data_IF_747829136621
#
_entry.id   IF_747829136621
#
_cell.length_a   1.000
_cell.length_b   1.000
_cell.length_c   1.000
_cell.angle_alpha   90.00
_cell.angle_beta   90.00
_cell.angle_gamma   90.00
#
_symmetry.space_group_name_H-M   'P 1'
#
loop_
_entity.id
_entity.type
_entity.pdbx_description
1 polymer ?
#
# COMPACT_ATOMS: atom_id res chain seq x y z
N UNK A 1 -5.82 -0.50 -28.95
CA UNK A 1 -6.48 -1.55 -28.46
C UNK A 1 -5.40 -2.65 -28.47
N UNK A 2 -4.84 -3.09 -26.96
CA UNK A 2 -3.84 -4.01 -27.51
C UNK A 2 -4.52 -5.51 -27.13
N UNK A 3 -5.23 -6.37 -28.25
CA UNK A 3 -5.61 -7.53 -27.86
C UNK A 3 -4.08 -8.11 -27.89
N UNK A 4 -3.67 -8.76 -26.39
CA UNK A 4 -2.32 -9.61 -26.17
C UNK A 4 -2.75 -10.70 -25.51
N UNK A 5 -3.56 -11.91 -26.17
CA UNK A 5 -3.89 -12.72 -25.71
C UNK A 5 -2.54 -13.44 -24.43
N UNK A 6 -3.53 -14.19 -22.98
CA UNK A 6 -2.93 -14.75 -22.53
C UNK A 6 -1.51 -14.63 -21.26
N UNK A 7 -0.82 -13.51 -21.19
CA UNK A 7 0.27 -13.38 -20.39
C UNK A 7 0.16 -12.29 -19.41
N UNK A 8 -1.43 -11.70 -19.14
CA UNK A 8 -2.12 -11.22 -18.20
C UNK A 8 -1.20 -12.15 -16.78
N UNK A 9 -0.57 -10.99 -15.89
CA UNK A 9 -0.31 -11.45 -14.25
C UNK A 9 -0.79 -10.95 -13.24
N UNK A 10 -0.80 -11.11 -12.44
CA UNK A 10 -1.85 -10.46 -10.92
C UNK A 10 -0.32 -9.46 -10.85
N UNK A 11 -1.27 -8.37 -10.36
CA UNK A 11 0.26 -7.32 -10.16
C UNK A 11 0.71 -7.77 -8.41
N UNK A 12 -0.01 -8.73 -7.83
CA UNK A 12 0.88 -9.45 -7.23
C UNK A 12 0.71 -11.10 -6.71
N UNK A 13 1.69 -11.66 -6.26
CA UNK A 13 0.87 -13.71 -6.53
C UNK A 13 -0.01 -13.56 -5.17
N UNK A 14 -0.71 -14.50 -5.85
CA UNK A 14 -1.89 -14.80 -4.62
C UNK A 14 -1.61 -15.18 -3.11
N UNK A 15 -0.32 -15.63 -2.85
CA UNK A 15 0.16 -15.81 -1.41
C UNK A 15 0.37 -14.02 -0.58
N UNK A 16 0.72 -13.07 -1.70
CA UNK A 16 0.79 -11.93 -1.28
C UNK A 16 -0.35 -11.67 -0.37
N UNK A 17 -1.65 -12.04 -1.37
CA UNK A 17 -2.89 -11.13 -1.08
C UNK A 17 -3.39 -12.13 0.53
N UNK A 18 -3.24 -13.29 0.39
CA UNK A 18 -3.41 -14.25 1.57
C UNK A 18 -2.62 -14.02 2.69
N UNK A 19 -1.27 -13.19 2.31
CA UNK A 19 -0.79 -13.04 3.61
C UNK A 19 -1.11 -11.10 4.28
N UNK A 20 -1.83 -10.98 3.23
CA UNK A 20 -2.11 -9.53 3.61
C UNK A 20 -3.61 -9.09 4.43
N UNK A 21 -4.35 -10.51 3.85
CA UNK A 21 -5.59 -10.69 4.68
C UNK A 21 -5.45 -11.32 6.10
N UNK A 22 -4.58 -11.97 6.14
CA UNK A 22 -4.25 -12.59 7.67
C UNK A 22 -3.38 -11.81 8.10
N UNK A 23 -2.74 -10.77 7.52
CA UNK A 23 -2.40 -9.79 8.65
C UNK A 23 -3.20 -8.70 9.07
N UNK A 24 -4.41 -8.39 8.64
CA UNK A 24 -5.76 -7.42 8.17
C UNK A 24 -6.71 -8.19 9.45
N UNK A 25 -6.50 -9.20 9.74
CA UNK A 25 -7.15 -10.16 10.90
C UNK A 25 -6.80 -10.17 12.23
N UNK A 26 -5.01 -10.39 12.12
CA UNK A 26 -4.50 -10.35 13.41
C UNK A 26 -5.11 -9.42 14.24
N UNK A 27 -4.96 -10.21 15.35
CA UNK A 27 -5.26 -8.97 16.71
C UNK A 27 -3.95 -8.08 16.63
N UNK A 28 -3.18 -8.19 16.44
CA UNK A 28 -2.41 -6.68 16.75
C UNK A 28 -2.34 -5.66 15.67
N UNK A 29 -2.96 -6.25 14.80
CA UNK A 29 -3.13 -5.10 13.25
C UNK A 29 -4.63 -4.54 13.83
N UNK A 30 -5.98 -5.76 14.53
CA UNK A 30 -7.10 -4.71 14.91
C UNK A 30 -6.71 -4.53 15.87
N UNK A 31 -6.23 -4.38 16.79
CA UNK A 31 -5.16 -2.97 17.83
C UNK A 31 -4.57 -1.97 17.59
N UNK A 32 -3.65 -1.99 16.98
CA UNK A 32 -3.16 -0.86 16.25
C UNK A 32 -4.53 0.14 15.58
N UNK A 33 -4.89 -0.82 14.71
CA UNK A 33 -6.11 0.16 13.41
C UNK A 33 -7.14 1.24 14.57
N UNK A 34 -7.47 -0.01 15.48
CA UNK A 34 -8.71 0.53 16.35
C UNK A 34 -7.94 2.09 17.36
N UNK A 35 -6.68 1.55 17.78
CA UNK A 35 -5.78 2.67 18.34
C UNK A 35 -5.81 4.01 17.38
N UNK A 36 -5.64 4.19 16.19
CA UNK A 36 -5.09 5.04 15.52
C UNK A 36 -6.86 5.89 14.75
N UNK A 37 -7.48 4.34 14.10
CA UNK A 37 -8.89 4.81 13.37
C UNK A 37 -9.78 4.94 14.29
N UNK A 38 -10.05 4.46 15.16
CA UNK A 38 -11.12 4.00 16.67
C UNK A 38 -12.04 3.08 15.74
N UNK A 39 -11.40 2.58 14.46
CA UNK A 39 -12.57 2.04 14.06
C UNK A 39 -12.02 0.38 13.80
N UNK A 40 -12.88 -0.80 13.61
CA UNK A 40 -12.20 -2.07 13.46
C UNK A 40 -11.61 -2.30 11.90
N UNK A 41 -10.78 -2.68 11.19
CA UNK A 41 -10.10 -2.37 10.23
C UNK A 41 -11.33 -3.70 9.26
N UNK A 42 -11.38 -2.72 7.96
CA UNK A 42 -12.59 -3.52 7.06
C UNK A 42 -11.49 -4.81 6.44
N UNK A 43 -11.49 -6.20 6.04
CA UNK A 43 -10.44 -6.87 5.80
C UNK A 43 -11.15 -7.93 4.40
N UNK A 44 -12.72 -7.34 4.25
CA UNK A 44 -13.44 -8.11 3.17
C UNK A 44 -12.71 -7.78 1.84
N UNK A 45 -11.79 -6.25 1.52
CA UNK A 45 -11.70 -6.06 0.29
C UNK A 45 -9.94 -7.17 -0.03
N UNK A 46 -9.85 -7.22 0.85
CA UNK A 46 -8.26 -8.36 1.02
C UNK A 46 -8.36 -10.03 0.71
N UNK A 47 -9.84 -9.91 1.43
CA UNK A 47 -10.65 -11.49 1.56
C UNK A 47 -11.33 -11.68 -0.47
N UNK A 48 -11.83 -10.79 -0.61
CA UNK A 48 -12.46 -10.48 -2.29
C UNK A 48 -11.16 -10.37 -3.22
N UNK A 49 -10.27 -9.60 -2.80
CA UNK A 49 -8.98 -9.77 -3.94
C UNK A 49 -7.92 -11.15 -4.24
N UNK A 50 -8.28 -12.12 -2.78
CA UNK A 50 -7.53 -13.21 -2.80
C UNK A 50 -8.27 -14.26 -3.75
N UNK A 51 -9.71 -13.83 -3.78
CA UNK A 51 -10.67 -15.25 -4.14
C UNK A 51 -10.60 -14.47 -5.81
N UNK A 52 -10.75 -13.07 -5.97
CA UNK A 52 -10.40 -13.03 -7.72
C UNK A 52 -9.20 -13.63 -7.98
N UNK A 53 -7.64 -13.33 -7.06
CA UNK A 53 -6.27 -14.14 -7.49
C UNK A 53 -6.59 -15.33 -8.40
N UNK A 54 -7.39 -16.26 -7.28
CA UNK A 54 -7.82 -17.92 -7.59
C UNK A 54 -8.57 -18.07 -8.70
N UNK A 55 -9.23 -16.83 -8.24
CA UNK A 55 -10.56 -17.68 -10.16
C UNK A 55 -9.96 -17.15 -11.39
N UNK A 56 -8.70 -15.93 -11.11
CA UNK A 56 -7.67 -15.83 -12.36
C UNK A 56 -6.63 -16.96 -12.90
N UNK A 57 -6.16 -17.62 -11.37
CA UNK A 57 -5.35 -18.82 -11.77
C UNK A 57 -5.45 -20.28 -11.91
N UNK A 58 -7.17 -20.25 -11.84
CA UNK A 58 -7.91 -21.49 -11.90
C UNK A 58 -8.77 -21.73 -13.46
N UNK A 59 -9.19 -20.01 -13.46
CA UNK A 59 -10.11 -20.37 -14.77
C UNK A 59 -9.68 -18.98 -15.72
N UNK A 60 -8.71 -17.80 -15.45
CA UNK A 60 -8.17 -16.93 -16.02
C UNK A 60 -9.33 -15.98 -16.06
N UNK A 61 -9.77 -15.55 -15.53
CA UNK A 61 -11.16 -15.18 -15.61
C UNK A 61 -11.38 -13.92 -15.83
N UNK A 62 -11.77 -12.91 -17.12
CA UNK A 62 -11.52 -11.46 -17.34
C UNK A 62 -12.37 -10.56 -16.08
N UNK A 63 -13.24 -11.21 -15.38
CA UNK A 63 -13.92 -10.14 -14.56
C UNK A 63 -12.84 -10.15 -12.94
N UNK A 64 -12.32 -10.99 -12.86
CA UNK A 64 -11.26 -11.45 -11.46
C UNK A 64 -9.69 -10.48 -12.15
N UNK A 65 -9.92 -10.60 -13.32
CA UNK A 65 -8.56 -9.94 -13.88
C UNK A 65 -9.04 -7.84 -13.65
N UNK A 66 -9.98 -7.68 -13.81
CA UNK A 66 -10.50 -6.40 -13.89
C UNK A 66 -10.61 -6.43 -12.46
N UNK A 67 -11.39 -6.65 -11.25
CA UNK A 67 -11.68 -6.60 -9.90
C UNK A 67 -10.33 -6.09 -9.29
N UNK A 68 -9.07 -7.38 -9.71
CA UNK A 68 -8.23 -7.02 -9.18
C UNK A 68 -7.39 -5.59 -9.67
N UNK A 69 -7.17 -5.44 -10.95
CA UNK A 69 -6.47 -4.16 -11.27
C UNK A 69 -7.36 -3.13 -10.60
N UNK A 70 -8.54 -2.88 -10.48
CA UNK A 70 -9.39 -1.73 -9.93
C UNK A 70 -9.26 -1.56 -8.51
N UNK A 71 -8.79 -3.23 -7.35
CA UNK A 71 -8.56 -2.61 -5.59
C UNK A 71 -7.00 -2.24 -6.13
N UNK A 72 -6.21 -2.79 -6.76
CA UNK A 72 -4.83 -2.18 -6.91
C UNK A 72 -4.54 -1.01 -7.10
N UNK A 73 -5.75 -0.25 -7.96
CA UNK A 73 -5.30 0.82 -8.90
C UNK A 73 -5.96 1.64 -7.27
N UNK A 74 -6.88 1.54 -7.07
CA UNK A 74 -7.32 2.21 -5.51
C UNK A 74 -6.79 2.49 -4.12
N UNK A 75 -5.74 0.87 -4.34
CA UNK A 75 -4.85 1.28 -2.75
C UNK A 75 -3.52 2.02 -2.94
N UNK A 76 -3.24 1.87 -4.39
CA UNK A 76 -2.41 3.03 -4.70
C UNK A 76 -2.24 4.30 -4.65
N UNK A 77 -4.03 4.43 -5.21
CA UNK A 77 -4.28 6.42 -5.41
C UNK A 77 -4.18 6.53 -3.58
N UNK A 78 -4.65 5.63 -2.56
CA UNK A 78 -4.79 5.54 -1.27
C UNK A 78 -3.70 6.26 -0.23
N UNK A 79 -2.62 5.49 -0.99
CA UNK A 79 -1.12 5.22 -0.19
C UNK A 79 -0.67 6.68 -0.44
N UNK A 80 -0.99 7.45 -1.70
CA UNK A 80 -0.57 8.57 -2.45
C UNK A 80 -1.64 10.14 -2.21
N UNK A 81 -2.16 9.64 -0.72
CA UNK A 81 -3.12 11.03 -0.31
C UNK A 81 -1.94 11.78 0.37
N UNK A 82 -0.98 11.80 0.85
CA UNK A 82 -0.30 12.43 1.34
C UNK A 82 0.36 13.38 0.91
N UNK A 83 0.61 14.38 0.67
CA UNK A 83 1.33 15.34 0.40
C UNK A 83 2.28 15.83 0.95
N UNK A 84 3.58 15.84 -0.20
CA UNK A 84 5.16 16.02 0.62
C UNK A 84 5.21 17.46 1.49
N UNK A 85 5.26 17.40 3.03
CA UNK A 85 4.94 18.34 3.46
C UNK A 85 6.47 18.82 2.86
N UNK A 86 7.90 18.54 3.27
CA UNK A 86 8.87 18.82 2.76
C UNK A 86 9.04 18.63 1.22
N UNK A 87 9.41 19.30 0.09
CA UNK A 87 10.28 19.50 -1.05
C UNK A 87 11.61 18.28 -0.95
N UNK A 88 11.45 17.18 -1.95
CA UNK A 88 12.09 16.71 -1.75
C UNK A 88 14.19 17.04 -2.22
N UNK A 89 14.72 16.89 -1.52
CA UNK A 89 16.11 17.95 -1.67
C UNK A 89 16.92 16.93 -2.28
N UNK A 90 17.21 17.60 -3.47
CA UNK A 90 18.41 17.51 -4.78
C UNK A 90 19.88 17.12 -3.83
N UNK A 91 20.30 18.46 -3.08
CA UNK A 91 21.63 18.15 -2.49
C UNK A 91 21.47 18.48 -1.35
N UNK A 92 22.77 17.98 -0.47
CA UNK A 92 22.59 18.30 0.89
C UNK A 92 22.78 19.86 1.03
N UNK A 93 22.34 20.44 1.67
CA UNK A 93 22.74 21.79 2.46
C UNK A 93 24.46 22.04 2.31
N UNK A 94 25.15 23.20 1.86
CA UNK A 94 26.07 23.33 1.41
C UNK A 94 27.15 23.59 2.58
N UNK A 95 26.45 24.09 3.95
CA UNK A 95 27.06 24.01 5.40
C UNK A 95 26.30 23.02 6.31
N UNK A 96 26.43 22.16 5.94
CA UNK A 96 25.54 20.58 6.78
C UNK A 96 26.67 20.39 7.21
N UNK A 97 28.17 20.45 7.14
CA UNK A 97 29.16 19.75 8.08
C UNK A 97 29.58 21.50 8.96
N UNK A 98 29.15 21.90 8.98
CA UNK A 98 29.25 22.89 10.16
C UNK A 98 28.81 22.54 11.42
N UNK A 99 29.98 23.16 12.66
CA UNK A 99 29.64 22.74 14.08
C UNK A 99 28.23 23.79 14.28
N UNK A 100 27.28 22.55 14.80
CA UNK A 100 25.94 23.57 15.49
C UNK A 100 26.89 24.83 16.57
N UNK A 101 25.66 26.04 16.33
CA UNK A 101 25.82 27.46 16.54
C UNK A 101 25.89 27.09 18.19
N UNK A 102 26.67 27.44 18.62
CA UNK A 102 26.41 27.00 20.74
C UNK A 102 25.34 27.81 20.61
N UNK A 103 24.52 27.54 21.73
CA UNK A 103 23.17 28.19 22.50
C UNK A 103 23.85 29.44 22.96
N UNK A 104 23.85 30.79 22.71
CA UNK A 104 24.28 31.98 23.67
C UNK A 104 23.01 31.77 24.51
N UNK A 105 23.57 31.45 25.84
CA UNK A 105 22.46 31.35 27.03
C UNK A 105 22.36 32.66 27.07
N UNK A 106 21.05 33.51 26.61
CA UNK A 106 20.43 34.47 26.94
C UNK A 106 20.95 34.71 28.44
N UNK A 107 21.67 35.18 28.80
CA UNK A 107 21.53 35.91 30.09
C UNK A 107 20.45 37.48 30.55
#
# INVERSE_FOLDING_TARGET
MADGGNNWRPPRPCEAYRAEWKLCRSARHLLHHYYVHGERPTCEQWRRDLASCREWEERRSAEAQRSLCESERARVQAAQKHALVWALRRSPPAEWHLPLPQDEKDE
#
